data_IF_861202498315
#
_entry.id   IF_861202498315
#
_cell.length_a   1.000
_cell.length_b   1.000
_cell.length_c   1.000
_cell.angle_alpha   90.00
_cell.angle_beta   90.00
_cell.angle_gamma   90.00
#
_symmetry.space_group_name_H-M   'P 1'
#
loop_
_entity.id
_entity.type
_entity.pdbx_description
1 polymer ?
#
# COMPACT_ATOMS: atom_id res chain seq x y z
N UNK A 1 -10.95 12.19 15.23
CA UNK A 1 -9.36 11.56 14.56
C UNK A 1 -9.81 11.47 12.69
N UNK A 2 -9.38 11.90 11.77
CA UNK A 2 -9.79 11.80 10.59
C UNK A 2 -8.70 11.37 9.61
N UNK A 3 -8.56 10.23 9.06
CA UNK A 3 -7.32 9.65 8.71
C UNK A 3 -7.85 9.10 7.04
N UNK A 4 -7.01 9.40 5.85
CA UNK A 4 -7.38 9.44 4.55
C UNK A 4 -6.04 9.12 4.34
N UNK A 5 -6.10 7.66 3.32
CA UNK A 5 -4.46 7.45 2.53
C UNK A 5 -5.07 7.41 1.35
N UNK A 6 -4.20 7.11 0.46
CA UNK A 6 -4.27 7.26 -1.07
C UNK A 6 -2.91 7.61 -2.17
N UNK A 7 -3.47 7.50 -3.01
CA UNK A 7 -2.06 7.87 -4.27
C UNK A 7 -2.40 9.41 -4.69
N UNK A 8 -1.66 8.96 -5.80
CA UNK A 8 -1.46 10.60 -6.70
C UNK A 8 -2.88 10.75 -7.30
N UNK A 9 -3.88 9.77 -7.50
CA UNK A 9 -4.72 9.59 -8.84
C UNK A 9 -6.38 9.89 -7.87
N UNK A 10 -5.82 9.19 -6.26
CA UNK A 10 -7.29 8.77 -5.46
C UNK A 10 -7.41 8.66 -4.06
N UNK A 11 -8.26 8.48 -3.10
CA UNK A 11 -8.36 8.20 -2.05
C UNK A 11 -8.93 6.54 -2.14
N UNK A 12 -7.80 6.03 -1.23
CA UNK A 12 -7.64 3.90 -0.95
C UNK A 12 -8.39 3.72 0.17
N UNK A 13 -8.32 4.68 1.01
CA UNK A 13 -8.89 4.80 2.54
C UNK A 13 -9.67 5.79 3.18
N UNK A 14 -10.46 5.89 3.64
CA UNK A 14 -11.02 6.85 4.95
C UNK A 14 -11.03 6.13 6.41
N UNK A 15 -10.94 6.73 7.51
CA UNK A 15 -11.73 6.36 8.68
C UNK A 15 -11.78 7.84 9.60
N UNK A 16 -12.91 7.50 9.77
CA UNK A 16 -13.30 8.50 10.83
C UNK A 16 -13.93 8.54 11.90
N UNK A 17 -13.15 8.65 12.75
CA UNK A 17 -13.45 8.20 14.36
C UNK A 17 -13.74 9.75 15.13
N UNK A 18 -15.12 9.85 15.20
CA UNK A 18 -16.00 10.77 15.70
C UNK A 18 -16.13 10.80 17.03
N UNK A 19 -16.01 12.08 18.22
CA UNK A 19 -16.18 12.25 19.46
C UNK A 19 -17.20 13.54 19.39
N UNK A 20 -18.28 13.70 18.77
CA UNK A 20 -19.16 14.55 18.82
C UNK A 20 -20.41 14.46 17.81
N UNK A 21 -21.47 14.51 18.01
CA UNK A 21 -22.50 14.38 17.02
C UNK A 21 -22.57 15.13 15.64
N UNK A 22 -21.92 14.55 14.82
CA UNK A 22 -22.15 15.10 13.52
C UNK A 22 -20.56 16.18 13.26
N UNK A 23 -20.48 16.24 11.38
CA UNK A 23 -19.64 17.18 11.38
C UNK A 23 -20.28 17.97 9.92
N UNK A 24 -20.22 19.00 10.01
CA UNK A 24 -20.77 19.72 8.69
C UNK A 24 -20.00 19.39 7.31
N UNK A 25 -21.04 19.52 6.42
CA UNK A 25 -20.65 18.57 5.02
C UNK A 25 -19.18 19.96 4.83
N UNK A 26 -19.15 20.92 5.12
CA UNK A 26 -17.93 22.12 4.89
C UNK A 26 -16.77 22.09 6.06
N UNK A 27 -16.60 21.39 6.93
CA UNK A 27 -15.58 21.13 7.42
C UNK A 27 -15.26 19.97 6.83
N UNK A 28 -15.78 18.92 6.82
CA UNK A 28 -15.37 17.30 5.89
C UNK A 28 -15.02 17.61 4.35
N UNK A 29 -15.28 18.79 3.60
CA UNK A 29 -14.70 19.44 3.03
C UNK A 29 -13.04 19.88 2.78
N UNK A 30 -12.98 20.65 3.77
CA UNK A 30 -12.01 21.32 4.03
C UNK A 30 -10.79 20.26 4.83
N UNK A 31 -11.31 19.68 5.76
CA UNK A 31 -10.38 18.28 5.98
C UNK A 31 -9.67 17.38 4.99
N UNK A 32 -10.89 17.17 3.74
CA UNK A 32 -10.22 15.97 2.87
C UNK A 32 -9.10 17.00 1.82
N UNK A 33 -9.47 18.17 1.49
CA UNK A 33 -8.60 19.27 1.04
C UNK A 33 -7.25 19.65 1.67
N UNK A 34 -7.60 19.64 3.08
CA UNK A 34 -6.03 19.42 3.82
C UNK A 34 -5.53 18.24 3.58
N UNK A 35 -6.20 17.43 3.64
CA UNK A 35 -5.75 16.08 3.67
C UNK A 35 -4.82 15.44 2.17
N UNK A 36 -5.98 15.96 1.06
CA UNK A 36 -4.99 15.94 -0.57
C UNK A 36 -3.80 16.60 -0.68
N UNK A 37 -3.41 17.71 0.10
CA UNK A 37 -2.22 19.01 0.05
C UNK A 37 -1.29 17.76 0.73
N UNK A 38 -1.47 17.24 2.20
CA UNK A 38 -0.68 16.48 2.79
C UNK A 38 -0.03 15.49 2.30
N UNK A 39 -1.36 14.27 1.88
CA UNK A 39 -0.72 13.62 1.12
C UNK A 39 0.19 13.70 -0.45
N UNK A 40 -0.16 14.77 -0.78
CA UNK A 40 0.82 15.02 -2.13
C UNK A 40 2.29 15.27 -1.81
N UNK A 41 2.27 16.10 -0.63
CA UNK A 41 3.57 16.59 0.17
C UNK A 41 4.45 15.69 0.51
N UNK A 42 3.60 14.18 1.31
CA UNK A 42 4.30 13.26 1.74
C UNK A 42 4.79 12.50 1.10
N UNK A 43 3.77 12.04 -0.22
CA UNK A 43 4.19 11.08 -1.46
C UNK A 43 5.37 12.04 -2.03
N UNK A 44 5.51 13.06 -2.19
CA UNK A 44 6.54 13.98 -2.67
C UNK A 44 8.02 13.05 -2.73
N UNK A 45 7.94 13.23 -0.81
CA UNK A 45 9.30 13.23 0.00
C UNK A 45 9.39 11.60 0.09
N UNK A 46 8.21 10.74 -0.38
CA UNK A 46 8.57 8.92 -0.06
C UNK A 46 9.32 8.99 -1.59
N UNK A 47 8.74 9.53 -2.64
CA UNK A 47 9.48 9.17 -3.92
C UNK A 47 10.43 9.97 -4.19
N UNK A 48 10.84 10.81 -3.53
CA UNK A 48 12.45 11.37 -3.48
C UNK A 48 13.17 10.29 -3.13
N UNK A 49 12.79 9.45 -1.93
CA UNK A 49 14.11 8.53 -1.41
C UNK A 49 13.72 7.24 -2.21
N UNK A 50 11.98 7.00 -2.65
CA UNK A 50 12.09 5.33 -3.72
C UNK A 50 11.21 5.84 -4.43
N UNK A 51 11.56 6.12 -6.23
CA UNK A 51 10.81 6.47 -6.98
C UNK A 51 10.13 5.21 -7.74
N UNK A 52 10.27 4.57 -7.58
CA UNK A 52 9.76 2.81 -7.96
C UNK A 52 10.16 1.85 -7.25
N UNK A 53 9.36 0.47 -7.38
CA UNK A 53 9.60 -0.81 -6.93
C UNK A 53 11.03 -1.45 -7.51
N UNK A 54 11.64 -1.79 -6.38
CA UNK A 54 12.95 -2.28 -6.92
C UNK A 54 12.71 -3.52 -7.76
N UNK A 55 13.87 -3.69 -9.32
CA UNK A 55 13.72 -4.60 -10.13
C UNK A 55 14.01 -6.03 -9.64
N UNK A 56 14.67 -6.26 -8.41
CA UNK A 56 15.25 -7.71 -7.62
C UNK A 56 14.27 -7.85 -6.48
N UNK A 57 14.20 -8.82 -6.16
CA UNK A 57 13.82 -8.99 -4.89
C UNK A 57 14.96 -9.18 -3.65
N UNK A 58 14.73 -8.95 -2.79
CA UNK A 58 15.94 -9.33 -1.38
C UNK A 58 16.40 -10.45 -1.13
N UNK A 59 18.02 -10.40 -1.06
CA UNK A 59 18.42 -11.98 -0.93
C UNK A 59 18.33 -12.47 0.29
N UNK A 60 17.41 -11.80 0.53
CA UNK A 60 16.96 -12.29 1.97
C UNK A 60 15.21 -12.83 1.91
N UNK A 61 14.63 -12.46 0.69
CA UNK A 61 13.14 -12.72 0.70
C UNK A 61 12.78 -14.22 0.35
N UNK A 62 11.76 -15.03 0.73
CA UNK A 62 11.68 -16.41 0.13
C UNK A 62 11.78 -16.08 -1.57
N UNK A 63 12.54 -17.83 -2.16
CA UNK A 63 12.20 -17.43 -3.03
C UNK A 63 11.50 -18.81 -3.77
N UNK A 64 11.09 -18.81 -5.05
CA UNK A 64 10.68 -20.24 -5.47
C UNK A 64 11.37 -20.83 -6.28
N UNK A 65 12.33 -22.03 -6.09
CA UNK A 65 13.25 -22.71 -6.77
C UNK A 65 12.18 -23.44 -7.47
N UNK A 66 11.74 -24.05 -9.18
CA UNK A 66 11.64 -24.75 -9.36
C UNK A 66 12.06 -25.36 -10.16
N UNK A 67 12.45 -27.27 -9.89
CA UNK A 67 12.61 -27.99 -10.08
C UNK A 67 12.05 -28.97 -11.27
N UNK A 68 12.48 -29.24 -12.42
CA UNK A 68 12.08 -30.48 -12.99
C UNK A 68 12.38 -32.22 -13.04
N UNK A 69 11.76 -32.83 -12.17
CA UNK A 69 11.87 -34.28 -12.08
C UNK A 69 11.27 -35.11 -13.38
N UNK A 70 11.75 -36.59 -13.34
CA UNK A 70 11.41 -37.58 -13.98
C UNK A 70 9.81 -37.94 -13.15
N UNK A 71 8.73 -37.68 -14.53
CA UNK A 71 7.61 -38.18 -14.02
C UNK A 71 7.99 -39.53 -12.94
N UNK A 72 8.62 -40.62 -13.71
CA UNK A 72 8.65 -41.61 -12.74
C UNK A 72 9.44 -41.75 -11.68
N UNK A 73 10.00 -40.86 -10.87
CA UNK A 73 10.70 -40.12 -9.90
C UNK A 73 9.84 -39.95 -9.29
N UNK A 74 8.29 -39.03 -9.53
CA UNK A 74 7.34 -38.30 -8.64
C UNK A 74 6.78 -38.82 -7.52
N UNK A 75 7.25 -40.73 -7.35
CA UNK A 75 7.11 -41.53 -6.16
C UNK A 75 7.96 -40.89 -4.46
N UNK A 76 9.20 -40.96 -5.50
CA UNK A 76 10.42 -40.98 -4.65
C UNK A 76 10.92 -39.28 -3.70
N UNK A 77 9.96 -38.15 -4.40
CA UNK A 77 9.97 -36.66 -3.61
C UNK A 77 8.31 -36.67 -3.40
N UNK A 78 7.59 -36.92 -3.70
CA UNK A 78 6.12 -36.78 -2.44
C UNK A 78 5.82 -37.77 -1.20
N UNK A 79 6.58 -39.17 -1.61
CA UNK A 79 6.53 -40.85 -0.30
C UNK A 79 5.63 -40.98 -1.24
#
# INVERSE_FOLDING_TARGET
DFKVAGTRDGVTAIQMDMKVKGISRDILRSALEQANRGRMFILGKMLEALPEPRPELSPYAPRMLTISIDPDKIRDVIG
#
